data_IF_197591987012
#
_entry.id   IF_197591987012
#
_cell.length_a   1.000
_cell.length_b   1.000
_cell.length_c   1.000
_cell.angle_alpha   90.00
_cell.angle_beta   90.00
_cell.angle_gamma   90.00
#
_symmetry.space_group_name_H-M   'P 1'
#
loop_
_entity.id
_entity.type
_entity.pdbx_description
1 polymer ?
#
# COMPACT_ATOMS: atom_id res chain seq x y z
N UNK A 1 38.99 7.70 -36.93
CA UNK A 1 38.52 7.93 -35.81
C UNK A 1 38.94 8.40 -34.51
N UNK A 2 38.67 8.82 -33.68
CA UNK A 2 39.27 9.84 -32.82
C UNK A 2 38.73 9.54 -31.31
N UNK A 3 37.87 8.90 -31.58
CA UNK A 3 37.18 8.06 -30.03
C UNK A 3 36.16 6.96 -30.43
N UNK A 4 35.48 6.84 -29.09
CA UNK A 4 34.10 5.81 -29.32
C UNK A 4 33.05 6.49 -29.52
N UNK A 5 32.52 6.12 -30.61
CA UNK A 5 30.93 6.70 -31.04
C UNK A 5 30.05 7.02 -30.11
N UNK A 6 29.51 7.80 -29.70
CA UNK A 6 27.94 8.31 -28.90
C UNK A 6 26.93 7.74 -29.51
N UNK A 7 26.18 7.11 -28.34
CA UNK A 7 24.35 6.84 -28.44
C UNK A 7 23.52 7.97 -27.78
N UNK A 8 22.72 8.69 -28.71
CA UNK A 8 21.81 9.56 -28.08
C UNK A 8 20.58 8.95 -28.14
N UNK A 9 19.78 9.58 -27.68
CA UNK A 9 18.51 9.37 -27.77
C UNK A 9 17.50 8.53 -26.50
N UNK A 10 16.38 7.90 -26.72
CA UNK A 10 15.16 8.34 -28.47
C UNK A 10 15.39 9.76 -27.77
N UNK A 11 15.02 10.25 -29.58
CA UNK A 11 14.37 11.11 -29.63
C UNK A 11 13.38 11.67 -30.68
N UNK A 12 12.31 12.06 -29.87
CA UNK A 12 10.72 12.09 -29.92
C UNK A 12 10.77 13.11 -31.54
N UNK A 13 10.24 12.70 -33.03
CA UNK A 13 10.00 14.37 -33.92
C UNK A 13 9.09 14.81 -32.71
N UNK A 14 8.87 16.08 -33.56
CA UNK A 14 8.14 17.46 -33.32
C UNK A 14 6.72 17.00 -33.29
N UNK A 15 6.09 16.36 -34.75
CA UNK A 15 5.13 15.59 -34.57
C UNK A 15 4.37 14.48 -33.31
N UNK A 16 5.15 14.29 -32.48
CA UNK A 16 4.99 13.15 -31.57
C UNK A 16 4.57 11.80 -32.34
N UNK A 17 4.94 11.49 -33.57
CA UNK A 17 4.47 10.43 -34.52
C UNK A 17 5.56 9.40 -34.62
N UNK A 18 6.84 9.65 -34.68
CA UNK A 18 7.87 9.01 -34.73
C UNK A 18 8.71 9.11 -33.62
N UNK A 19 9.89 7.94 -33.29
CA UNK A 19 11.51 8.36 -32.67
C UNK A 19 12.37 7.85 -33.29
N UNK A 20 13.74 8.10 -32.59
CA UNK A 20 14.67 7.52 -33.51
C UNK A 20 16.42 7.90 -32.21
N UNK A 21 16.87 6.79 -32.86
CA UNK A 21 17.94 6.82 -32.03
C UNK A 21 19.12 7.12 -32.65
N UNK A 22 20.31 7.94 -32.31
CA UNK A 22 21.14 8.50 -33.16
C UNK A 22 22.65 8.12 -32.70
N UNK A 23 23.34 7.91 -33.07
CA UNK A 23 25.03 7.41 -33.42
C UNK A 23 25.91 8.02 -33.71
N UNK A 24 26.86 9.23 -33.08
CA UNK A 24 27.58 10.13 -33.39
C UNK A 24 28.88 9.42 -33.65
N UNK A 25 29.90 9.84 -34.25
CA UNK A 25 30.66 8.95 -34.85
C UNK A 25 31.87 10.41 -34.90
N UNK A 26 33.10 9.75 -34.27
CA UNK A 26 33.91 11.29 -33.59
C UNK A 26 35.46 10.69 -34.82
N UNK A 27 35.71 12.01 -35.08
CA UNK A 27 36.79 12.12 -36.31
C UNK A 27 37.39 13.99 -36.19
N UNK A 28 38.73 13.33 -36.40
CA UNK A 28 39.74 15.17 -36.12
C UNK A 28 39.28 15.77 -37.51
N UNK A 29 39.72 15.02 -38.63
CA UNK A 29 39.82 16.05 -40.32
C UNK A 29 38.69 15.43 -41.21
N UNK A 30 38.50 16.65 -41.59
CA UNK A 30 37.54 15.99 -42.99
C UNK A 30 38.47 15.34 -44.46
N UNK A 31 38.16 14.54 -44.40
CA UNK A 31 38.79 13.74 -45.33
C UNK A 31 37.57 12.93 -46.60
N UNK A 32 37.74 13.48 -47.27
CA UNK A 32 36.68 12.85 -48.43
C UNK A 32 36.73 11.56 -49.06
N UNK A 33 37.83 11.17 -48.97
CA UNK A 33 37.98 9.30 -48.94
C UNK A 33 37.87 8.94 -47.82
N UNK A 34 38.01 9.02 -46.31
CA UNK A 34 37.07 8.40 -45.41
C UNK A 34 35.77 7.96 -45.55
N UNK A 35 35.58 6.96 -45.08
CA UNK A 35 34.75 6.39 -44.79
C UNK A 35 34.27 5.58 -43.81
N UNK A 36 33.26 5.90 -43.23
CA UNK A 36 32.56 5.06 -42.05
C UNK A 36 31.64 4.13 -41.79
N UNK A 37 31.44 3.09 -41.23
CA UNK A 37 30.73 1.76 -40.80
C UNK A 37 30.26 1.67 -40.18
N UNK A 38 28.89 2.05 -39.80
CA UNK A 38 28.00 1.55 -38.00
C UNK A 38 27.11 0.96 -39.00
N UNK A 39 27.32 -0.02 -37.38
CA UNK A 39 26.27 -0.87 -36.91
C UNK A 39 25.72 -1.39 -35.72
N UNK A 40 24.29 -1.59 -35.25
CA UNK A 40 23.56 -1.62 -34.06
C UNK A 40 23.89 -3.07 -33.61
N UNK A 41 24.19 -2.61 -32.01
CA UNK A 41 24.05 -4.03 -31.89
C UNK A 41 22.68 -3.78 -30.40
N UNK A 42 22.66 -5.01 -29.81
CA UNK A 42 21.22 -5.48 -28.64
C UNK A 42 22.37 -6.53 -27.84
N UNK A 43 22.26 -5.96 -26.64
CA UNK A 43 22.98 -6.76 -25.71
C UNK A 43 24.32 -7.17 -26.45
N UNK A 44 24.97 -6.48 -26.95
CA UNK A 44 26.44 -6.50 -27.47
C UNK A 44 26.17 -7.54 -28.49
N UNK A 45 25.11 -8.17 -29.23
CA UNK A 45 24.91 -8.87 -30.51
C UNK A 45 24.57 -8.20 -31.73
N UNK A 46 24.89 -7.96 -32.69
CA UNK A 46 24.20 -7.46 -34.00
C UNK A 46 23.31 -8.18 -35.00
N UNK A 47 22.11 -7.16 -35.23
CA UNK A 47 20.81 -8.12 -35.83
C UNK A 47 21.18 -7.66 -37.02
N UNK A 48 21.50 -8.92 -37.73
CA UNK A 48 21.55 -8.63 -39.47
C UNK A 48 20.55 -8.39 -39.84
N UNK A 49 19.55 -8.38 -39.62
CA UNK A 49 18.15 -7.59 -40.54
C UNK A 49 18.04 -5.53 -40.37
N UNK A 50 19.30 -5.29 -39.72
CA UNK A 50 19.76 -4.15 -39.74
C UNK A 50 21.24 -4.12 -40.04
N UNK A 51 20.57 -3.15 -41.32
CA UNK A 51 21.90 -3.37 -42.09
C UNK A 51 22.62 -2.10 -41.78
N UNK A 52 24.05 -2.48 -41.80
CA UNK A 52 25.08 -1.62 -41.65
C UNK A 52 25.43 -0.40 -42.47
N UNK A 53 25.67 0.60 -42.20
CA UNK A 53 25.29 1.98 -42.85
C UNK A 53 26.80 2.27 -43.14
N UNK A 54 27.15 2.70 -44.42
CA UNK A 54 28.36 3.49 -44.74
C UNK A 54 28.35 4.76 -45.38
N UNK A 55 28.87 5.58 -45.23
CA UNK A 55 28.98 6.83 -45.71
C UNK A 55 30.52 7.73 -45.54
N UNK A 56 30.01 8.51 -46.13
CA UNK A 56 31.89 9.57 -45.92
C UNK A 56 31.61 10.91 -45.37
N UNK A 57 32.74 11.40 -45.10
CA UNK A 57 32.89 12.47 -44.91
C UNK A 57 31.82 13.43 -45.93
N UNK A 58 31.17 14.80 -45.02
CA UNK A 58 31.63 14.85 -43.45
C UNK A 58 30.15 14.34 -42.62
N UNK A 59 29.50 13.44 -42.78
CA UNK A 59 28.50 13.18 -42.43
C UNK A 59 29.24 12.41 -41.73
N UNK A 60 28.68 12.36 -39.77
CA UNK A 60 29.15 12.00 -38.46
C UNK A 60 28.08 11.34 -37.87
N UNK A 61 26.59 11.49 -38.32
CA UNK A 61 25.58 10.82 -37.05
C UNK A 61 24.26 9.86 -38.29
N UNK A 62 24.51 8.37 -37.63
CA UNK A 62 23.78 7.95 -38.48
C UNK A 62 22.70 7.68 -37.37
N UNK A 63 21.31 7.28 -38.04
CA UNK A 63 20.00 7.20 -37.31
C UNK A 63 19.38 5.73 -37.31
N UNK A 64 19.08 5.09 -36.07
CA UNK A 64 18.29 4.07 -36.17
C UNK A 64 16.79 4.72 -36.19
N UNK A 65 15.86 4.15 -36.78
CA UNK A 65 14.28 4.09 -36.63
C UNK A 65 14.01 3.32 -35.49
N UNK A 66 13.07 3.92 -34.40
CA UNK A 66 12.38 3.39 -33.42
C UNK A 66 11.97 1.80 -33.68
N UNK A 67 11.08 2.05 -34.91
CA UNK A 67 10.70 0.44 -35.34
C UNK A 67 11.48 -0.51 -35.34
N UNK A 68 12.82 -0.37 -35.82
CA UNK A 68 14.07 -1.36 -35.46
C UNK A 68 14.26 -1.67 -34.07
N UNK A 69 13.45 -1.51 -32.79
CA UNK A 69 13.62 -1.79 -31.54
C UNK A 69 12.79 -2.96 -31.45
N UNK A 70 12.05 -3.26 -32.55
CA UNK A 70 11.08 -4.94 -32.60
C UNK A 70 11.90 -5.88 -32.32
N UNK A 71 11.11 -6.63 -31.67
CA UNK A 71 12.09 -8.27 -31.00
C UNK A 71 13.02 -7.63 -29.72
N UNK A 72 13.59 -6.59 -29.79
CA UNK A 72 15.03 -5.98 -29.12
C UNK A 72 14.39 -4.96 -27.69
N UNK A 73 13.13 -5.19 -27.41
CA UNK A 73 12.65 -4.65 -25.74
C UNK A 73 13.12 -5.55 -25.35
N UNK A 74 13.45 -4.89 -23.74
CA UNK A 74 14.84 -5.23 -22.54
C UNK A 74 15.83 -5.72 -22.83
N UNK A 75 16.43 -5.26 -24.15
CA UNK A 75 17.85 -5.35 -24.57
C UNK A 75 18.69 -3.78 -24.17
N UNK A 76 19.97 -3.68 -24.25
CA UNK A 76 20.59 -2.39 -24.01
C UNK A 76 21.23 -2.81 -25.51
N UNK A 77 20.98 -1.18 -26.27
CA UNK A 77 21.19 -1.11 -27.61
C UNK A 77 22.25 -0.38 -27.50
N UNK A 78 22.85 -0.61 -28.37
CA UNK A 78 24.70 0.39 -28.87
C UNK A 78 24.30 0.70 -30.22
N UNK A 79 25.82 1.09 -30.70
CA UNK A 79 26.17 1.14 -32.15
C UNK A 79 27.65 0.86 -32.03
N UNK A 80 28.52 0.47 -32.80
CA UNK A 80 29.51 0.76 -32.79
C UNK A 80 29.83 1.24 -34.75
N UNK A 81 30.95 1.38 -34.39
CA UNK A 81 31.66 2.18 -35.66
C UNK A 81 32.71 1.89 -35.92
N UNK A 82 33.45 1.87 -36.87
CA UNK A 82 34.66 1.70 -37.74
C UNK A 82 34.95 2.46 -39.02
N UNK A 83 36.02 2.94 -39.09
CA UNK A 83 36.82 3.99 -40.32
C UNK A 83 37.42 3.31 -41.42
N UNK A 84 37.34 3.12 -42.33
CA UNK A 84 38.05 2.67 -43.54
C UNK A 84 38.35 3.89 -44.96
N UNK A 85 39.65 3.41 -46.00
CA UNK A 85 39.75 4.59 -46.72
C UNK A 85 39.33 4.08 -48.26
N UNK A 86 38.53 4.83 -49.08
CA UNK A 86 38.07 4.40 -50.38
C UNK A 86 39.53 3.55 -51.18
N UNK A 87 39.21 2.49 -51.56
CA UNK A 87 40.07 1.27 -52.15
C UNK A 87 40.95 1.01 -51.03
N UNK A 88 40.93 0.57 -50.14
CA UNK A 88 41.41 -0.04 -48.34
C UNK A 88 40.43 -0.48 -48.04
N UNK A 89 39.20 -1.07 -48.24
CA UNK A 89 38.33 -1.48 -47.71
C UNK A 89 38.80 -2.38 -46.22
N UNK A 90 39.98 -3.53 -47.34
CA UNK A 90 40.28 -4.47 -46.30
C UNK A 90 41.41 -4.12 -44.89
N UNK A 91 41.62 -3.14 -45.27
CA UNK A 91 42.79 -1.98 -43.58
C UNK A 91 41.47 -1.48 -43.24
N UNK A 92 40.09 -1.78 -42.89
CA UNK A 92 39.62 -1.06 -41.90
C UNK A 92 39.94 -1.40 -40.56
N UNK A 93 39.77 -0.73 -40.20
CA UNK A 93 39.64 -0.42 -37.83
C UNK A 93 38.81 -1.19 -37.79
N UNK A 94 39.09 -1.56 -36.38
CA UNK A 94 38.12 -2.34 -35.40
C UNK A 94 37.22 -1.54 -35.10
N UNK A 95 35.77 -2.34 -34.27
CA UNK A 95 34.73 -1.58 -34.55
C UNK A 95 34.90 -1.01 -33.23
N UNK A 96 34.89 0.13 -32.78
CA UNK A 96 34.52 0.92 -31.53
C UNK A 96 33.17 0.81 -30.78
N UNK A 97 32.79 0.73 -30.10
CA UNK A 97 31.61 0.96 -29.12
C UNK A 97 31.02 1.87 -28.91
N UNK A 98 29.96 2.00 -28.68
CA UNK A 98 29.41 3.35 -27.52
C UNK A 98 28.77 3.11 -26.77
N UNK A 99 28.47 3.89 -25.81
CA UNK A 99 27.79 3.89 -24.70
C UNK A 99 26.22 3.16 -24.62
N UNK A 100 26.25 2.29 -24.09
CA UNK A 100 24.82 1.57 -24.14
C UNK A 100 23.14 2.27 -23.46
N UNK A 101 22.47 1.84 -23.84
CA UNK A 101 20.81 2.40 -23.76
C UNK A 101 19.55 1.18 -23.73
N UNK A 102 19.24 0.98 -22.49
CA UNK A 102 18.84 -0.09 -22.00
C UNK A 102 17.17 0.72 -22.56
N UNK A 103 16.65 -0.37 -23.75
CA UNK A 103 15.48 0.12 -24.19
C UNK A 103 14.45 -1.18 -23.92
N UNK A 104 13.36 -0.48 -22.58
CA UNK A 104 12.17 -2.02 -22.57
C UNK A 104 11.49 -0.91 -20.95
N UNK A 105 10.97 -1.65 -20.83
CA UNK A 105 9.40 -1.62 -19.65
C UNK A 105 10.15 -1.98 -18.47
N UNK A 106 10.43 -1.30 -17.45
CA UNK A 106 11.55 -1.54 -16.32
C UNK A 106 9.89 -1.34 -14.92
N UNK A 107 9.92 -2.48 -13.82
CA UNK A 107 9.55 -2.25 -12.68
C UNK A 107 10.04 -2.35 -11.59
N UNK A 108 9.91 -1.28 -10.56
CA UNK A 108 10.39 -0.90 -9.53
C UNK A 108 10.34 -0.71 -8.25
N UNK A 109 10.02 -0.99 -7.08
CA UNK A 109 11.63 -1.81 -6.44
C UNK A 109 10.72 -3.33 -6.75
N UNK A 110 12.16 -4.24 -7.05
CA UNK A 110 11.98 -5.73 -7.50
C UNK A 110 12.70 -6.14 -6.28
N UNK A 111 12.16 -6.88 -5.58
CA UNK A 111 11.49 -7.51 -4.79
C UNK A 111 10.79 -6.04 -4.12
N UNK A 112 9.29 -5.79 -4.08
CA UNK A 112 8.69 -4.79 -3.21
C UNK A 112 8.60 -5.60 -1.77
N UNK A 113 8.95 -4.70 -1.05
CA UNK A 113 7.87 -5.24 0.78
C UNK A 113 7.79 -4.64 1.64
N UNK A 114 6.61 -4.59 1.60
CA UNK A 114 5.37 -4.21 2.76
C UNK A 114 5.21 -5.11 4.06
N UNK A 115 4.70 -4.08 4.78
CA UNK A 115 4.31 -4.81 6.16
C UNK A 115 2.57 -3.96 5.90
N UNK A 116 1.50 -4.53 6.80
CA UNK A 116 0.26 -4.26 6.91
C UNK A 116 0.44 -2.86 8.01
N UNK A 117 1.46 -2.50 8.30
CA UNK A 117 1.60 -1.24 9.03
C UNK A 117 2.17 0.07 8.65
N UNK A 118 2.87 -0.57 7.41
CA UNK A 118 3.07 0.87 6.37
C UNK A 118 1.71 1.28 5.73
N UNK A 119 2.19 2.43 5.45
CA UNK A 119 0.86 3.53 4.60
C UNK A 119 0.84 2.76 3.46
N UNK A 120 0.09 3.73 2.45
CA UNK A 120 0.72 3.10 0.80
C UNK A 120 1.77 3.25 0.24
N UNK A 121 2.15 1.98 -0.53
CA UNK A 121 3.33 1.46 -0.96
C UNK A 121 3.43 2.15 -2.55
N UNK A 122 4.17 2.54 -3.22
CA UNK A 122 4.29 2.92 -4.85
C UNK A 122 5.25 1.73 -5.28
N UNK A 123 4.90 1.22 -6.50
CA UNK A 123 5.75 0.33 -7.53
C UNK A 123 5.51 1.23 -8.77
N UNK A 124 6.79 1.56 -9.31
CA UNK A 124 6.87 2.40 -10.46
C UNK A 124 7.16 0.92 -11.77
N UNK A 125 6.44 1.50 -12.54
CA UNK A 125 6.39 1.70 -14.15
C UNK A 125 7.22 2.88 -15.40
N UNK A 126 8.54 1.99 -15.40
CA UNK A 126 9.18 2.85 -16.27
C UNK A 126 9.44 2.21 -17.70
N UNK A 127 8.99 2.79 -18.76
CA UNK A 127 9.32 2.85 -19.97
C UNK A 127 10.70 3.65 -20.71
N UNK A 128 11.20 3.08 -21.06
CA UNK A 128 12.83 3.87 -21.33
C UNK A 128 12.57 4.23 -22.81
N UNK A 129 11.31 3.40 -23.75
CA UNK A 129 10.86 3.67 -25.27
C UNK A 129 9.69 4.57 -25.03
N UNK A 130 9.53 6.12 -26.21
CA UNK A 130 8.89 6.64 -25.60
C UNK A 130 7.04 5.88 -26.27
N UNK A 131 6.16 6.23 -25.66
CA UNK A 131 4.92 5.69 -26.38
C UNK A 131 4.39 6.99 -27.38
N UNK A 132 4.66 6.24 -28.74
CA UNK A 132 3.92 7.13 -29.94
C UNK A 132 3.13 6.38 -30.58
N UNK A 133 2.00 7.13 -30.89
CA UNK A 133 1.19 6.49 -31.41
C UNK A 133 0.58 7.64 -32.73
N UNK A 134 -0.39 7.08 -33.25
CA UNK A 134 -1.06 7.85 -34.52
C UNK A 134 -2.14 8.37 -34.30
N UNK A 135 -2.96 8.06 -33.26
CA UNK A 135 -3.84 8.49 -32.80
C UNK A 135 -3.97 9.21 -31.29
N UNK A 136 -3.83 10.60 -30.94
CA UNK A 136 -3.15 11.26 -30.07
C UNK A 136 -3.95 10.98 -28.70
N UNK A 137 -5.16 11.05 -28.49
CA UNK A 137 -6.40 11.33 -27.67
C UNK A 137 -6.64 9.75 -26.68
N UNK A 138 -5.81 8.96 -27.03
CA UNK A 138 -5.55 7.69 -26.55
C UNK A 138 -4.54 7.08 -26.40
N UNK A 139 -3.45 7.67 -26.92
CA UNK A 139 -1.59 6.67 -26.87
C UNK A 139 -1.33 6.57 -25.26
N UNK A 140 -1.84 5.41 -25.12
CA UNK A 140 -1.25 4.60 -24.01
C UNK A 140 -1.33 3.01 -24.23
N UNK A 141 -0.12 2.63 -23.49
CA UNK A 141 -0.28 1.14 -22.91
C UNK A 141 -0.60 0.89 -21.74
N UNK A 142 -1.86 0.13 -21.56
CA UNK A 142 -2.41 -0.72 -20.49
C UNK A 142 -1.64 -1.56 -19.94
N UNK A 143 -1.56 -1.56 -18.84
CA UNK A 143 -0.85 -2.45 -17.93
C UNK A 143 -1.93 -3.46 -16.64
N UNK A 144 -2.43 -4.38 -17.31
CA UNK A 144 -3.23 -5.23 -16.65
C UNK A 144 -2.05 -6.10 -15.66
N UNK A 145 -3.02 -6.23 -14.39
CA UNK A 145 -2.05 -6.90 -13.24
C UNK A 145 -2.76 -7.71 -12.33
N UNK A 146 -2.01 -9.03 -12.35
CA UNK A 146 -2.75 -10.29 -11.26
C UNK A 146 -1.61 -10.35 -10.47
N UNK A 147 -1.79 -10.89 -9.00
CA UNK A 147 -1.66 -11.06 -7.52
C UNK A 147 -2.19 -12.58 -7.58
N UNK A 148 -1.05 -13.52 -6.99
CA UNK A 148 -1.63 -14.65 -6.79
C UNK A 148 -2.18 -14.94 -5.12
N UNK A 149 -1.82 -14.32 -4.59
CA UNK A 149 -2.56 -13.77 -2.96
C UNK A 149 -3.34 -12.58 -2.72
N UNK A 150 -3.96 -12.41 -3.53
CA UNK A 150 -4.84 -10.97 -4.13
C UNK A 150 -5.83 -10.80 -2.51
N UNK A 151 -5.86 -11.79 -1.85
CA UNK A 151 -6.41 -11.04 -0.50
C UNK A 151 -5.22 -10.80 0.35
N UNK A 152 -4.13 -10.93 0.43
CA UNK A 152 -3.17 -10.21 1.19
C UNK A 152 -2.95 -8.43 0.62
N UNK A 153 -3.19 -8.16 -0.40
CA UNK A 153 -2.67 -7.36 -0.93
C UNK A 153 -3.73 -6.79 -2.06
N UNK A 154 -4.03 -5.12 -1.74
CA UNK A 154 -4.90 -4.76 -2.53
C UNK A 154 -3.91 -3.14 -3.44
N UNK A 155 -4.93 -3.49 -4.88
CA UNK A 155 -4.00 -1.91 -5.51
C UNK A 155 -5.20 -0.62 -5.40
N UNK A 156 -4.77 0.53 -5.21
CA UNK A 156 -5.45 1.37 -5.02
C UNK A 156 -6.33 1.52 -6.59
N UNK A 157 -7.43 2.05 -6.73
CA UNK A 157 -8.78 1.89 -7.92
C UNK A 157 -9.01 1.62 -8.41
N UNK A 158 -7.73 0.32 -9.22
CA UNK A 158 -8.23 -0.80 -10.09
C UNK A 158 -6.77 -1.88 -10.74
N UNK A 159 -7.19 -2.73 -10.98
CA UNK A 159 -6.64 -3.98 -11.46
C UNK A 159 -5.80 -3.48 -12.90
N UNK A 160 -5.66 -2.19 -13.34
CA UNK A 160 -5.59 -1.85 -14.85
C UNK A 160 -4.82 -0.53 -14.46
N UNK A 161 -3.71 -0.25 -15.33
CA UNK A 161 -2.69 1.35 -14.86
C UNK A 161 -2.86 1.46 -16.67
N UNK A 162 -2.69 2.89 -17.13
CA UNK A 162 -2.73 3.20 -18.07
C UNK A 162 -0.78 3.97 -18.18
N UNK A 163 0.06 3.74 -19.12
CA UNK A 163 1.41 4.49 -19.12
C UNK A 163 1.21 4.95 -20.78
N UNK A 164 1.21 6.41 -20.76
CA UNK A 164 0.68 7.10 -22.50
C UNK A 164 1.74 8.25 -22.33
N UNK A 165 1.47 8.38 -23.41
CA UNK A 165 2.48 9.75 -24.13
C UNK A 165 2.94 10.94 -23.41
N UNK A 166 1.85 11.33 -22.55
CA UNK A 166 2.48 12.61 -21.91
C UNK A 166 3.25 12.17 -20.36
N UNK A 167 3.33 11.23 -19.86
CA UNK A 167 4.00 10.50 -18.85
C UNK A 167 5.46 10.55 -19.28
N UNK A 168 6.01 10.32 -20.27
CA UNK A 168 7.04 10.79 -21.05
C UNK A 168 8.35 11.99 -20.64
N UNK A 169 8.61 11.84 -19.94
CA UNK A 169 10.18 13.12 -19.38
C UNK A 169 11.26 12.83 -20.41
N UNK A 170 11.00 13.85 -21.42
CA UNK A 170 12.50 13.97 -22.02
C UNK A 170 14.10 14.17 -21.45
N UNK A 171 13.95 15.06 -20.26
CA UNK A 171 15.26 14.95 -19.82
C UNK A 171 15.62 13.85 -19.55
N UNK A 172 14.73 12.37 -18.37
CA UNK A 172 15.16 11.59 -17.69
C UNK A 172 14.59 10.16 -19.05
N UNK A 173 14.18 10.81 -20.67
CA UNK A 173 13.98 9.67 -21.14
C UNK A 173 13.60 8.45 -21.21
N UNK A 174 12.54 8.96 -20.41
CA UNK A 174 11.50 7.85 -19.35
C UNK A 174 10.05 7.75 -19.24
N UNK A 175 9.40 7.37 -19.57
CA UNK A 175 7.63 7.31 -19.25
C UNK A 175 7.41 6.65 -17.90
N UNK A 176 6.84 6.99 -17.17
CA UNK A 176 6.77 6.77 -15.95
C UNK A 176 5.27 7.22 -15.24
N UNK A 177 4.59 5.76 -14.46
CA UNK A 177 3.88 5.54 -13.65
C UNK A 177 4.05 5.23 -11.99
N UNK A 178 2.88 5.40 -11.14
CA UNK A 178 3.44 4.71 -9.76
C UNK A 178 1.67 4.07 -10.02
N UNK A 179 2.20 2.63 -9.00
CA UNK A 179 1.08 2.00 -9.01
C UNK A 179 0.88 2.21 -7.24
N UNK A 180 0.00 2.80 -6.44
CA UNK A 180 -0.39 2.63 -5.01
C UNK A 180 -0.79 1.42 -4.44
N UNK A 181 0.30 0.79 -3.84
CA UNK A 181 -0.53 -1.05 -3.02
C UNK A 181 -0.23 -0.70 -1.45
N UNK A 182 -1.41 -1.44 -0.96
CA UNK A 182 -1.79 -1.63 0.17
C UNK A 182 -1.70 -2.86 0.69
N UNK A 183 -0.77 -3.31 1.90
CA UNK A 183 -1.23 -4.77 2.43
C UNK A 183 -2.31 -4.35 2.97
N UNK A 184 -3.32 -5.49 2.76
CA UNK A 184 -4.68 -5.90 3.23
C UNK A 184 -4.15 -6.06 4.85
N UNK A 185 -4.72 -5.44 5.98
CA UNK A 185 -4.92 -5.89 7.41
C UNK A 185 -6.02 -6.90 7.78
N UNK A 186 -5.69 -7.92 8.00
CA UNK A 186 -6.54 -9.66 8.22
C UNK A 186 -6.78 -9.41 9.94
N UNK A 187 -5.93 -8.77 10.60
CA UNK A 187 -6.07 -8.70 11.94
C UNK A 187 -5.63 -10.08 12.89
N UNK A 188 -5.01 -11.04 11.84
CA UNK A 188 -4.44 -12.27 12.06
C UNK A 188 -3.34 -12.79 11.95
N UNK A 189 -2.39 -13.18 12.65
CA UNK A 189 -1.20 -13.46 12.66
C UNK A 189 -0.10 -14.63 11.93
N UNK A 190 -0.21 -14.54 10.63
CA UNK A 190 -0.29 -15.33 9.83
C UNK A 190 1.64 -15.34 9.09
N UNK A 191 2.12 -14.67 9.67
CA UNK A 191 3.77 -14.46 9.46
C UNK A 191 4.26 -14.04 8.48
N UNK A 192 5.35 -14.30 7.52
CA UNK A 192 5.77 -13.19 6.34
C UNK A 192 5.06 -14.00 5.65
N UNK A 193 4.53 -13.38 4.52
CA UNK A 193 4.10 -14.37 2.81
C UNK A 193 4.63 -13.70 1.87
N UNK A 194 5.21 -14.45 1.17
CA UNK A 194 5.64 -13.68 -0.36
C UNK A 194 4.32 -14.40 -1.27
N UNK A 195 3.95 -12.92 -2.06
CA UNK A 195 3.43 -13.33 -3.49
C UNK A 195 4.08 -12.77 -4.50
N UNK A 196 3.17 -13.14 -5.63
CA UNK A 196 3.88 -12.92 -7.07
C UNK A 196 2.76 -11.61 -7.66
N UNK A 197 3.51 -11.10 -8.00
CA UNK A 197 2.69 -9.55 -8.95
C UNK A 197 3.12 -9.98 -10.22
N UNK A 198 1.73 -10.34 -11.21
CA UNK A 198 2.41 -10.88 -12.60
C UNK A 198 1.37 -9.53 -13.60
N UNK A 199 2.33 -9.12 -14.63
CA UNK A 199 1.45 -9.00 -15.89
C UNK A 199 0.77 -9.69 -16.93
N UNK A 200 -0.18 -9.17 -17.43
CA UNK A 200 -0.56 -9.50 -19.03
C UNK A 200 0.06 -8.95 -20.34
N UNK A 201 -0.30 -9.24 -21.07
CA UNK A 201 0.74 -7.94 -22.25
C UNK A 201 0.11 -7.02 -22.11
N UNK A 202 1.03 -6.37 -22.25
CA UNK A 202 0.71 -4.71 -23.15
C UNK A 202 -0.44 -4.69 -23.92
N UNK A 203 -1.35 -4.01 -23.60
CA UNK A 203 -2.49 -3.49 -24.32
C UNK A 203 -2.45 -2.34 -24.86
N UNK A 204 -1.81 -2.19 -26.44
CA UNK A 204 -1.44 -1.18 -26.66
C UNK A 204 -2.87 0.16 -27.24
N UNK A 205 -3.17 1.20 -26.52
CA UNK A 205 -4.06 1.80 -27.37
C UNK A 205 -3.81 3.46 -28.63
N UNK A 206 -4.23 3.84 -29.33
CA UNK A 206 -3.82 4.70 -30.48
C UNK A 206 -3.55 4.53 -31.51
N UNK A 207 -2.82 3.51 -31.52
CA UNK A 207 -2.69 3.02 -33.09
C UNK A 207 -1.48 3.13 -33.24
N UNK A 208 -1.08 2.56 -34.73
CA UNK A 208 0.51 3.01 -35.33
C UNK A 208 1.58 2.37 -35.09
N UNK A 209 2.81 2.33 -36.36
CA UNK A 209 3.23 1.09 -36.06
C UNK A 209 4.50 1.05 -34.96
N UNK A 210 4.44 2.04 -34.57
CA UNK A 210 5.35 2.75 -32.89
C UNK A 210 5.04 1.71 -31.50
N UNK A 211 3.69 1.52 -31.43
CA UNK A 211 3.04 0.88 -30.27
C UNK A 211 2.95 -0.73 -30.97
N UNK A 212 3.50 -1.00 -31.72
CA UNK A 212 3.71 -2.67 -32.61
C UNK A 212 5.04 -3.15 -32.17
N UNK A 213 5.80 -2.41 -31.41
CA UNK A 213 6.70 -2.75 -30.73
C UNK A 213 6.72 -3.26 -28.97
N UNK A 214 5.31 -3.21 -28.28
CA UNK A 214 5.42 -3.60 -27.46
C UNK A 214 4.22 -4.70 -26.93
N UNK A 215 4.03 -5.45 -29.07
CA UNK A 215 2.80 -6.39 -29.02
C UNK A 215 3.61 -7.31 -28.68
N UNK A 216 3.13 -8.46 -27.95
CA UNK A 216 3.58 -9.45 -27.28
C UNK A 216 4.47 -9.54 -25.95
N UNK A 217 4.79 -8.39 -25.64
CA UNK A 217 5.45 -7.73 -24.41
C UNK A 217 4.58 -7.82 -22.96
N UNK A 218 5.26 -8.84 -22.44
CA UNK A 218 4.84 -8.74 -21.05
C UNK A 218 5.85 -8.93 -19.86
N UNK A 219 5.76 -7.51 -19.48
CA UNK A 219 6.41 -7.43 -18.11
C UNK A 219 6.90 -8.48 -16.85
N UNK A 220 8.09 -8.43 -16.71
CA UNK A 220 8.83 -9.32 -16.01
C UNK A 220 7.85 -9.25 -14.51
N UNK A 221 7.70 -10.30 -13.62
CA UNK A 221 7.05 -10.21 -12.70
C UNK A 221 7.83 -9.52 -11.68
N UNK A 222 7.34 -9.42 -10.52
CA UNK A 222 7.59 -8.74 -9.19
C UNK A 222 7.21 -9.68 -8.19
N UNK A 223 8.42 -10.41 -6.80
CA UNK A 223 8.06 -10.77 -6.23
C UNK A 223 7.39 -9.80 -4.98
N UNK A 224 6.58 -10.31 -4.39
CA UNK A 224 6.04 -8.91 -2.98
C UNK A 224 6.02 -9.88 -1.89
N UNK A 225 7.51 -8.97 -0.60
CA UNK A 225 7.38 -9.84 0.37
C UNK A 225 6.34 -8.80 1.03
N UNK A 226 5.65 -9.56 2.02
CA UNK A 226 4.63 -8.92 3.09
C UNK A 226 4.46 -9.84 4.01
N UNK A 227 5.07 -8.42 4.97
CA UNK A 227 5.07 -8.07 6.40
C UNK A 227 4.03 -8.10 7.40
N UNK A 228 3.57 -9.57 7.66
CA UNK A 228 2.28 -9.45 8.55
C UNK A 228 2.75 -8.61 10.36
N UNK A 229 2.04 -7.63 10.31
CA UNK A 229 2.35 -6.49 11.33
C UNK A 229 1.27 -7.14 12.73
N UNK A 230 1.77 -7.17 13.85
CA UNK A 230 1.65 -7.37 14.90
C UNK A 230 -0.06 -6.59 15.33
N UNK A 231 -0.65 -7.25 15.52
CA UNK A 231 -1.89 -5.93 15.97
C UNK A 231 -2.17 -6.26 17.29
N UNK A 232 -2.38 -5.39 17.82
CA UNK A 232 -2.74 -4.92 19.03
C UNK A 232 -4.13 -5.34 19.94
N UNK A 233 -4.01 -6.41 21.06
CA UNK A 233 -5.38 -6.57 21.59
C UNK A 233 -5.95 -6.40 23.13
N UNK A 234 -6.29 -5.45 23.34
CA UNK A 234 -7.29 -5.18 24.44
C UNK A 234 -8.22 -5.82 25.16
N UNK A 235 -8.41 -6.12 26.71
CA UNK A 235 -10.06 -6.75 26.83
C UNK A 235 -10.15 -6.21 27.91
N UNK A 236 -11.36 -5.64 28.04
CA UNK A 236 -11.88 -5.32 29.45
C UNK A 236 -13.90 -6.47 29.68
N UNK A 237 -13.05 -7.29 30.82
CA UNK A 237 -14.25 -8.39 31.20
C UNK A 237 -15.23 -7.52 31.69
N UNK A 238 -16.61 -8.03 31.56
CA UNK A 238 -17.50 -8.08 32.54
C UNK A 238 -16.80 -8.09 34.16
N UNK A 239 -16.77 -9.16 34.70
CA UNK A 239 -15.93 -9.16 35.64
C UNK A 239 -14.73 -7.85 35.39
N UNK A 240 -14.78 -7.24 36.57
CA UNK A 240 -14.37 -5.68 36.29
C UNK A 240 -12.44 -5.68 36.07
N UNK A 241 -12.10 -6.42 35.12
CA UNK A 241 -10.93 -6.79 34.84
C UNK A 241 -10.45 -6.45 33.32
N UNK A 242 -9.31 -5.39 33.57
CA UNK A 242 -8.31 -5.38 31.86
C UNK A 242 -7.63 -5.93 31.79
N UNK A 243 -7.66 -6.76 30.79
CA UNK A 243 -6.17 -7.26 30.06
C UNK A 243 -5.39 -6.26 29.10
N UNK A 244 -4.46 -5.21 29.38
CA UNK A 244 -3.70 -4.83 28.60
C UNK A 244 -3.01 -5.41 27.66
N UNK A 245 -2.75 -4.64 26.35
CA UNK A 245 -2.18 -4.52 25.13
C UNK A 245 -0.89 -5.83 25.76
N UNK A 246 0.39 -5.09 25.98
CA UNK A 246 1.45 -6.19 26.58
C UNK A 246 1.89 -6.68 27.17
N UNK A 247 0.77 -6.91 28.34
CA UNK A 247 0.41 -7.52 29.57
C UNK A 247 1.12 -9.09 29.02
N UNK A 248 0.64 -9.63 27.74
CA UNK A 248 0.52 -11.28 27.41
C UNK A 248 2.05 -11.44 27.38
N UNK A 249 2.67 -10.96 26.78
CA UNK A 249 4.62 -10.74 26.14
C UNK A 249 5.22 -10.98 27.59
N UNK A 250 4.55 -10.86 28.54
CA UNK A 250 5.52 -10.60 29.96
C UNK A 250 4.39 -11.80 31.20
N UNK A 251 5.10 -12.89 32.05
CA UNK A 251 4.40 -13.40 32.74
C UNK A 251 4.76 -12.62 34.31
N UNK A 252 5.05 -11.45 33.98
CA UNK A 252 4.83 -10.86 35.12
C UNK A 252 4.19 -9.68 35.11
N UNK A 253 3.01 -9.49 34.18
CA UNK A 253 1.67 -8.32 33.82
C UNK A 253 0.63 -9.23 34.17
N UNK A 254 -0.46 -9.14 35.31
CA UNK A 254 -1.55 -9.58 35.57
C UNK A 254 -2.67 -8.26 34.66
N UNK A 255 -3.99 -9.08 34.73
CA UNK A 255 -4.87 -7.89 34.56
C UNK A 255 -4.89 -7.19 35.51
N UNK A 256 -5.34 -5.96 35.54
CA UNK A 256 -5.75 -4.69 36.37
C UNK A 256 -7.39 -4.93 37.01
N UNK A 257 -7.37 -4.52 37.81
CA UNK A 257 -8.87 -4.06 38.60
C UNK A 257 -9.69 -2.68 38.62
N UNK A 258 -10.43 -2.62 37.19
CA UNK A 258 -11.60 -1.55 37.24
C UNK A 258 -12.27 -1.30 38.09
N UNK A 259 -12.42 -0.85 39.29
CA UNK A 259 -13.45 -0.94 40.15
C UNK A 259 -13.76 0.96 40.11
N UNK A 260 -14.14 1.62 39.08
CA UNK A 260 -14.40 3.13 39.07
C UNK A 260 -15.76 2.93 38.02
N UNK A 261 -16.25 4.03 38.87
CA UNK A 261 -17.66 4.22 38.32
C UNK A 261 -16.87 5.89 37.17
N UNK A 262 -17.72 5.88 36.26
CA UNK A 262 -17.68 7.17 35.29
C UNK A 262 -17.24 6.91 33.79
N UNK A 263 -17.14 7.71 33.33
CA UNK A 263 -16.30 7.63 31.69
C UNK A 263 -15.12 7.54 31.52
N UNK A 264 -14.38 6.75 30.80
CA UNK A 264 -13.00 6.87 30.93
C UNK A 264 -12.36 6.31 29.36
N UNK A 265 -11.38 6.96 28.85
CA UNK A 265 -10.52 6.38 27.39
C UNK A 265 -10.07 5.26 27.97
N UNK A 266 -10.74 4.12 27.39
CA UNK A 266 -9.96 2.83 27.13
C UNK A 266 -9.22 2.67 26.40
N UNK A 267 -9.16 3.24 24.94
CA UNK A 267 -7.95 2.94 23.91
C UNK A 267 -8.00 4.55 23.12
N UNK A 268 -7.13 5.30 23.01
CA UNK A 268 -6.55 6.06 21.87
C UNK A 268 -5.85 6.15 20.77
N UNK A 269 -5.62 6.29 20.12
CA UNK A 269 -4.37 6.42 18.88
C UNK A 269 -4.09 7.69 18.98
N UNK A 270 -2.73 7.80 18.99
CA UNK A 270 -2.14 8.94 18.48
C UNK A 270 -1.96 9.50 17.72
N UNK A 271 -1.82 8.87 16.54
CA UNK A 271 -1.31 9.04 14.84
C UNK A 271 -2.94 8.98 14.32
N UNK A 272 -3.61 9.10 14.84
CA UNK A 272 -4.96 9.28 13.68
C UNK A 272 -6.30 9.53 14.69
N UNK A 273 -7.47 9.80 14.29
CA UNK A 273 -8.35 10.10 15.01
C UNK A 273 -9.30 8.87 15.85
N UNK A 274 -8.78 7.82 16.65
CA UNK A 274 -9.26 7.13 16.83
C UNK A 274 -8.96 6.73 18.17
N UNK A 275 -10.87 6.74 18.96
CA UNK A 275 -10.85 6.44 20.53
C UNK A 275 -12.01 5.92 20.39
N UNK A 276 -11.80 4.84 22.10
CA UNK A 276 -12.97 3.69 22.43
C UNK A 276 -12.78 4.50 23.74
N UNK A 277 -14.28 5.09 24.10
CA UNK A 277 -14.97 5.28 25.54
C UNK A 277 -15.67 4.07 26.62
N UNK A 278 -14.92 3.77 27.36
CA UNK A 278 -15.90 3.05 28.41
C UNK A 278 -17.15 3.83 29.84
N UNK A 279 -17.99 3.50 29.49
CA UNK A 279 -19.17 3.94 30.77
C UNK A 279 -19.48 2.96 31.52
N UNK A 280 -19.19 2.82 32.66
CA UNK A 280 -18.83 2.31 34.10
C UNK A 280 -19.95 2.48 35.31
N UNK A 281 -20.44 1.27 35.57
CA UNK A 281 -21.62 1.62 36.91
C UNK A 281 -21.80 0.90 37.54
N UNK A 282 -22.47 1.01 39.21
CA UNK A 282 -22.10 0.00 40.22
C UNK A 282 -22.86 -1.44 40.06
N UNK A 283 -22.38 -2.81 39.55
CA UNK A 283 -22.62 -3.80 38.86
C UNK A 283 -22.58 -5.23 40.06
N UNK A 284 -21.94 -5.08 41.25
CA UNK A 284 -22.25 -5.46 42.29
C UNK A 284 -21.57 -5.17 43.79
N UNK A 285 -22.15 -5.40 44.69
CA UNK A 285 -21.95 -4.60 46.44
C UNK A 285 -21.77 -3.03 46.24
N UNK A 286 -20.87 -2.71 46.93
CA UNK A 286 -21.22 -1.10 46.71
C UNK A 286 -19.74 -0.59 46.40
N UNK A 287 -19.29 -1.83 45.84
CA UNK A 287 -17.80 -1.36 44.89
C UNK A 287 -16.87 -1.41 43.79
N UNK A 288 -17.75 -2.65 43.19
CA UNK A 288 -17.55 -3.28 42.07
C UNK A 288 -18.39 -2.60 40.76
N UNK A 289 -17.41 -2.44 39.80
CA UNK A 289 -18.01 -1.51 38.37
C UNK A 289 -17.97 -2.50 37.34
N UNK A 290 -19.07 -2.33 36.55
CA UNK A 290 -18.62 -2.71 35.19
C UNK A 290 -19.21 -2.16 33.83
N UNK A 291 -18.69 -2.33 32.89
CA UNK A 291 -18.98 -1.71 31.64
C UNK A 291 -20.80 -2.03 31.52
N UNK A 292 -21.21 -0.61 30.89
CA UNK A 292 -22.61 -0.72 30.48
C UNK A 292 -22.82 0.02 29.13
N UNK A 293 -21.45 0.95 28.96
CA UNK A 293 -21.57 1.63 27.54
C UNK A 293 -20.33 1.65 27.00
N UNK A 294 -20.32 1.89 25.60
CA UNK A 294 -18.76 1.97 24.85
C UNK A 294 -19.60 3.02 23.49
N UNK A 295 -18.04 4.07 23.54
CA UNK A 295 -18.48 4.77 22.11
C UNK A 295 -17.27 4.30 21.44
N UNK A 296 -17.30 3.83 20.12
CA UNK A 296 -16.05 3.82 19.26
C UNK A 296 -16.10 5.24 18.32
N UNK A 297 -15.00 5.67 18.10
CA UNK A 297 -14.60 6.80 17.42
C UNK A 297 -13.52 6.33 16.14
N UNK A 298 -13.81 6.87 15.16
CA UNK A 298 -13.18 6.62 13.95
C UNK A 298 -13.16 8.23 12.90
N UNK A 299 -11.82 9.01 12.93
CA UNK A 299 -12.69 10.82 12.24
C UNK A 299 -13.78 10.59 12.46
N UNK A 300 -14.76 10.87 11.66
CA UNK A 300 -15.98 11.49 11.91
C UNK A 300 -17.02 10.22 11.91
N UNK A 301 -17.03 8.53 12.20
CA UNK A 301 -17.48 7.76 12.42
C UNK A 301 -17.71 7.76 14.27
N UNK A 302 -18.76 8.37 14.29
CA UNK A 302 -19.10 8.37 16.13
C UNK A 302 -19.94 6.70 16.20
N UNK A 303 -19.82 5.59 17.18
CA UNK A 303 -20.99 4.42 17.72
C UNK A 303 -20.80 4.62 18.66
N UNK A 304 -22.19 4.66 19.20
CA UNK A 304 -22.90 4.39 20.47
C UNK A 304 -23.29 3.08 21.14
N UNK A 305 -23.11 2.11 21.95
CA UNK A 305 -23.41 0.88 22.11
C UNK A 305 -23.58 1.18 23.49
N UNK A 306 -25.07 1.17 24.35
CA UNK A 306 -25.36 1.95 25.73
C UNK A 306 -26.35 0.25 26.47
N UNK A 307 -26.38 0.50 27.58
CA UNK A 307 -26.87 -0.85 28.16
C UNK A 307 -27.04 0.69 29.71
N UNK A 308 -26.49 1.46 30.05
CA UNK A 308 -26.19 1.70 31.33
C UNK A 308 -27.33 1.98 32.13
N UNK A 309 -28.97 2.15 31.28
CA UNK A 309 -29.85 2.46 32.06
C UNK A 309 -31.19 1.78 32.01
N UNK A 310 -30.72 0.35 31.52
CA UNK A 310 -31.04 -1.44 31.33
C UNK A 310 -31.64 -2.16 32.58
N UNK A 311 -32.96 -2.42 33.13
CA UNK A 311 -33.25 -3.33 33.89
C UNK A 311 -32.19 -4.44 34.22
N UNK A 312 -31.37 -4.43 34.76
CA UNK A 312 -29.98 -5.61 35.60
C UNK A 312 -30.84 -7.63 35.30
N UNK A 313 -32.16 -7.29 35.58
CA UNK A 313 -32.73 -8.60 35.73
C UNK A 313 -33.98 -8.96 34.19
N UNK A 314 -33.73 -8.03 33.38
CA UNK A 314 -34.39 -8.01 32.18
C UNK A 314 -33.82 -8.52 30.75
N UNK A 315 -34.15 -8.67 29.85
CA UNK A 315 -33.71 -8.90 28.78
C UNK A 315 -32.74 -8.23 27.98
N UNK A 316 -31.25 -8.81 27.59
CA UNK A 316 -30.28 -8.08 27.43
C UNK A 316 -30.39 -7.55 26.00
N UNK A 317 -30.60 -5.85 25.70
CA UNK A 317 -30.42 -5.77 24.33
C UNK A 317 -29.72 -4.27 24.31
N UNK A 318 -28.63 -3.64 24.04
CA UNK A 318 -28.20 -2.69 24.18
C UNK A 318 -28.26 -1.94 22.86
N UNK A 319 -28.92 -0.33 23.28
CA UNK A 319 -29.43 0.55 22.09
C UNK A 319 -27.72 0.82 21.53
N UNK A 320 -27.93 0.70 19.95
CA UNK A 320 -26.44 1.43 19.39
C UNK A 320 -27.43 2.47 18.47
N UNK A 321 -26.66 2.94 18.80
CA UNK A 321 -26.75 4.62 18.07
C UNK A 321 -25.08 5.08 16.96
N UNK A 322 -25.34 5.80 16.16
CA UNK A 322 -24.46 6.36 15.25
C UNK A 322 -24.75 8.06 14.77
N UNK A 323 -23.68 8.50 15.34
CA UNK A 323 -23.86 10.21 15.30
C UNK A 323 -23.76 10.47 14.00
N UNK A 324 -23.23 10.22 12.90
CA UNK A 324 -23.35 10.43 11.27
C UNK A 324 -23.42 9.59 10.95
N UNK A 325 -23.11 9.63 9.45
CA UNK A 325 -23.41 8.48 8.28
C UNK A 325 -22.27 7.59 8.40
N UNK A 326 -22.15 6.73 8.72
CA UNK A 326 -20.56 5.58 8.33
C UNK A 326 -20.20 6.21 6.98
N UNK A 327 -18.57 5.93 7.56
CA UNK A 327 -17.67 6.11 6.31
C UNK A 327 -17.61 4.94 5.67
N UNK A 328 -17.65 4.86 4.00
CA UNK A 328 -17.30 3.25 3.49
C UNK A 328 -16.17 2.58 3.96
N UNK A 329 -16.81 1.68 4.18
CA UNK A 329 -15.90 0.37 4.63
C UNK A 329 -16.71 0.46 6.02
N UNK A 330 -17.07 0.88 7.11
CA UNK A 330 -17.51 1.00 8.52
C UNK A 330 -18.57 -0.32 8.74
N UNK A 331 -18.76 -0.97 9.54
CA UNK A 331 -20.16 -2.11 9.92
C UNK A 331 -20.13 -2.23 10.96
N UNK A 332 -21.13 -2.34 11.19
CA UNK A 332 -21.69 -2.52 12.44
C UNK A 332 -22.57 -4.16 12.50
N UNK A 333 -22.02 -5.25 13.27
CA UNK A 333 -22.70 -6.44 12.88
C UNK A 333 -23.36 -6.64 14.21
N UNK A 334 -24.43 -7.26 14.17
CA UNK A 334 -25.10 -7.96 15.70
C UNK A 334 -25.55 -9.21 15.53
N UNK A 335 -25.27 -9.80 16.59
CA UNK A 335 -25.84 -11.17 16.71
C UNK A 335 -27.37 -11.53 16.47
N UNK A 336 -27.73 -12.51 16.39
CA UNK A 336 -29.52 -13.13 16.40
C UNK A 336 -30.39 -12.96 17.77
N UNK A 337 -29.24 -12.88 18.30
CA UNK A 337 -29.66 -13.05 20.07
C UNK A 337 -29.52 -11.36 20.30
N UNK A 338 -28.84 -10.48 19.75
CA UNK A 338 -28.55 -9.20 20.00
C UNK A 338 -27.66 -8.69 21.48
N UNK A 339 -27.39 -9.52 21.70
CA UNK A 339 -26.41 -9.66 22.88
C UNK A 339 -24.30 -9.61 22.70
N UNK A 340 -24.17 -10.03 20.75
CA UNK A 340 -22.75 -9.73 20.31
C UNK A 340 -22.92 -8.74 19.33
N UNK A 341 -22.25 -7.75 19.64
CA UNK A 341 -22.14 -6.73 18.34
C UNK A 341 -20.74 -6.66 18.19
N UNK A 342 -20.63 -6.12 17.07
CA UNK A 342 -19.34 -6.08 16.10
C UNK A 342 -19.04 -5.07 15.71
N UNK A 343 -18.32 -3.73 15.87
CA UNK A 343 -17.64 -2.69 14.94
C UNK A 343 -16.52 -2.37 14.41
N UNK A 344 -16.70 -3.14 12.96
CA UNK A 344 -15.53 -2.94 11.96
C UNK A 344 -15.23 -1.29 11.29
N UNK A 345 -13.72 -0.95 11.83
CA UNK A 345 -14.15 0.23 10.83
C UNK A 345 -13.12 0.51 9.67
N UNK A 346 -13.07 1.27 8.88
CA UNK A 346 -12.20 1.67 7.49
C UNK A 346 -10.64 1.11 7.82
N UNK A 347 -9.69 1.69 9.35
CA UNK A 347 -8.49 1.54 9.34
C UNK A 347 -8.80 -0.16 9.84
N UNK A 348 -9.32 -1.08 9.85
CA UNK A 348 -9.57 -2.55 10.29
C UNK A 348 -9.24 -2.50 11.71
N UNK A 349 -9.64 -1.39 12.79
CA UNK A 349 -10.17 -1.38 13.68
C UNK A 349 -11.52 -2.04 14.41
N UNK A 350 -11.31 -3.13 14.97
CA UNK A 350 -12.40 -4.11 15.56
C UNK A 350 -12.62 -3.70 16.99
N UNK A 351 -13.63 -3.78 17.39
CA UNK A 351 -14.49 -3.98 18.27
C UNK A 351 -15.68 -4.42 18.83
N UNK A 352 -15.51 -5.80 19.53
CA UNK A 352 -16.51 -6.74 19.97
C UNK A 352 -16.97 -6.71 21.42
N UNK A 353 -18.23 -6.54 21.14
CA UNK A 353 -18.93 -6.49 22.68
C UNK A 353 -19.90 -7.79 22.90
N UNK A 354 -19.79 -8.05 23.39
CA UNK A 354 -20.50 -9.07 24.60
C UNK A 354 -21.53 -8.66 25.73
N UNK A 355 -22.42 -8.13 25.47
CA UNK A 355 -23.39 -7.86 26.22
C UNK A 355 -24.16 -8.72 27.35
N UNK A 356 -24.03 -9.00 28.84
CA UNK A 356 -24.75 -9.76 29.98
C UNK A 356 -25.59 -8.76 30.41
N UNK A 357 -26.41 -9.27 31.19
CA UNK A 357 -27.72 -8.75 32.35
C UNK A 357 -27.20 -7.49 32.92
N UNK A 358 -25.68 -7.55 33.55
CA UNK A 358 -25.42 -6.72 34.76
C UNK A 358 -23.85 -5.93 34.05
N UNK A 359 -23.63 -6.16 32.64
CA UNK A 359 -22.13 -6.05 32.55
C UNK A 359 -21.93 -6.07 30.77
N UNK A 360 -21.09 -5.44 30.28
CA UNK A 360 -20.49 -5.85 29.20
C UNK A 360 -18.95 -6.35 28.87
N UNK A 361 -18.59 -6.97 28.35
CA UNK A 361 -17.05 -7.53 28.11
C UNK A 361 -16.82 -6.87 26.77
N UNK A 362 -15.89 -6.07 26.83
CA UNK A 362 -15.10 -5.41 25.22
C UNK A 362 -13.73 -5.47 25.15
N UNK A 363 -13.78 -5.87 23.58
CA UNK A 363 -12.56 -6.37 23.03
C UNK A 363 -12.34 -5.61 22.07
N UNK A 364 -10.71 -4.89 21.81
CA UNK A 364 -10.49 -3.95 21.27
C UNK A 364 -9.05 -4.16 20.75
N UNK A 365 -9.58 -4.35 18.84
CA UNK A 365 -8.26 -5.04 18.31
C UNK A 365 -7.65 -4.28 17.22
N UNK A 366 -7.02 -3.73 16.71
CA UNK A 366 -5.91 -2.29 16.53
C UNK A 366 -5.23 -2.94 15.35
N UNK A 367 -5.06 -2.46 14.13
CA UNK A 367 -3.94 -2.73 13.35
C UNK A 367 -2.43 -2.38 13.80
N UNK A 368 -1.66 -2.99 13.14
CA UNK A 368 -0.11 -2.72 13.46
C UNK A 368 0.44 -1.44 13.36
N UNK A 369 -0.27 -0.74 12.36
CA UNK A 369 -0.05 0.72 12.27
C UNK A 369 -0.04 1.37 13.86
N UNK A 370 -0.55 0.95 14.54
CA UNK A 370 -0.99 1.75 16.29
C UNK A 370 0.21 1.32 17.32
N UNK A 371 1.11 0.36 16.04
CA UNK A 371 2.49 0.40 17.73
C UNK A 371 3.30 1.75 17.37
N UNK A 372 3.32 1.84 18.81
CA UNK A 372 3.74 2.64 19.62
C UNK A 372 3.11 4.09 19.98
N UNK A 373 2.24 4.06 19.83
CA UNK A 373 1.04 5.10 19.22
C UNK A 373 -0.22 4.91 19.67
N UNK A 374 -0.27 4.32 21.05
CA UNK A 374 -1.53 3.73 21.73
C UNK A 374 -1.52 4.47 23.04
N UNK A 375 -2.30 4.89 23.69
CA UNK A 375 -2.93 5.08 24.94
C UNK A 375 -3.45 4.77 25.73
N UNK A 376 -4.13 4.41 26.77
CA UNK A 376 -5.35 4.97 27.61
C UNK A 376 -5.53 3.44 28.94
N UNK A 377 -6.56 3.08 28.78
CA UNK A 377 -6.74 1.93 30.28
C UNK A 377 -5.73 0.57 29.58
N UNK A 378 -6.21 0.69 28.56
CA UNK A 378 -5.78 -0.81 27.79
C UNK A 378 -3.70 -0.51 27.20
N UNK A 379 -3.53 0.24 28.25
CA UNK A 379 -1.85 0.30 27.81
C UNK A 379 -1.45 0.87 26.65
N UNK A 380 -0.30 0.67 26.08
CA UNK A 380 1.06 0.94 25.43
C UNK A 380 0.95 0.00 24.76
N UNK A 381 1.29 0.04 23.23
CA UNK A 381 1.27 -1.01 22.10
C UNK A 381 2.93 -0.69 21.54
N UNK A 382 4.17 0.01 22.37
CA UNK A 382 5.13 -0.44 21.82
C UNK A 382 6.19 -1.64 22.47
N UNK A 383 5.43 -2.59 23.21
CA UNK A 383 5.93 -3.90 23.59
C UNK A 383 6.34 -4.03 25.07
N UNK A 384 6.42 -3.00 25.49
CA UNK A 384 6.62 -3.08 26.70
C UNK A 384 5.74 -2.90 27.92
N UNK A 385 5.97 -4.48 28.32
CA UNK A 385 4.74 -4.81 29.96
C UNK A 385 4.97 -4.02 31.06
N UNK A 386 6.06 -3.30 31.36
CA UNK A 386 6.11 -2.63 32.33
C UNK A 386 6.09 -1.44 32.53
N UNK A 387 5.14 -0.42 31.23
CA UNK A 387 4.88 0.94 31.55
C UNK A 387 3.36 0.68 30.96
N UNK A 388 2.62 -0.43 30.78
CA UNK A 388 0.99 -0.12 30.36
C UNK A 388 0.50 0.88 31.09
N UNK A 389 0.67 1.34 32.48
CA UNK A 389 0.01 2.51 33.83
C UNK A 389 0.65 3.88 33.01
N UNK A 390 0.71 3.94 31.99
CA UNK A 390 1.35 5.50 31.69
C UNK A 390 -0.02 6.35 31.28
N UNK A 391 -0.01 7.03 31.95
CA UNK A 391 -0.80 8.46 31.95
C UNK A 391 -1.20 8.76 30.55
N UNK A 392 -2.10 10.21 30.83
CA UNK A 392 -2.08 11.11 29.79
C UNK A 392 -1.05 12.09 29.75
N UNK A 393 -0.24 12.48 31.28
CA UNK A 393 0.44 13.07 31.40
C UNK A 393 2.36 12.74 30.94
N UNK A 394 2.42 11.63 30.84
CA UNK A 394 3.35 10.55 30.71
C UNK A 394 4.38 9.41 31.74
N UNK A 395 3.12 10.11 33.01
CA UNK A 395 3.63 9.16 34.63
C UNK A 395 3.40 7.81 34.11
N UNK A 396 4.45 7.09 34.62
CA UNK A 396 4.36 5.69 34.50
C UNK A 396 3.98 5.19 35.95
N UNK A 397 2.95 4.45 35.96
CA UNK A 397 2.45 4.31 37.93
C UNK A 397 3.24 2.60 37.47
N UNK A 398 3.30 2.10 38.65
CA UNK A 398 3.99 0.87 39.18
C UNK A 398 3.36 -0.30 38.17
N UNK A 399 3.74 -1.25 37.84
CA UNK A 399 2.91 -2.22 36.93
C UNK A 399 2.54 -3.07 38.07
N UNK A 400 1.67 -3.51 37.38
CA UNK A 400 0.71 -4.87 38.71
C UNK A 400 1.00 -5.75 38.56
N UNK A 401 2.35 -6.27 39.95
CA UNK A 401 2.78 -7.26 40.24
C UNK A 401 1.87 -8.71 40.12
N UNK A 402 2.51 -9.98 39.57
CA UNK A 402 1.78 -11.18 39.43
C UNK A 402 1.58 -11.47 41.00
N UNK A 403 2.45 -11.18 41.69
CA UNK A 403 2.42 -11.93 43.36
C UNK A 403 1.73 -11.08 43.56
N UNK A 404 0.40 -9.98 43.44
CA UNK A 404 0.37 -9.15 44.10
C UNK A 404 -1.26 -9.76 43.92
N UNK A 405 -2.33 -9.62 44.57
CA UNK A 405 -3.57 -10.10 44.73
C UNK A 405 -5.09 -9.85 43.81
N UNK A 406 -4.79 -8.30 44.15
CA UNK A 406 -5.59 -7.56 43.94
C UNK A 406 -4.53 -5.89 43.65
N UNK A 407 -4.25 -5.87 42.28
CA UNK A 407 -3.89 -4.93 41.40
C UNK A 407 -4.86 -3.98 41.31
N UNK A 408 -4.90 -2.97 41.95
CA UNK A 408 -5.49 -1.40 41.25
C UNK A 408 -5.04 -0.16 41.31
N UNK A 409 -4.68 0.11 40.03
CA UNK A 409 -3.55 1.38 40.01
C UNK A 409 -4.36 2.77 39.83
N UNK A 410 -5.01 2.80 41.05
CA UNK A 410 -6.09 4.20 41.21
C UNK A 410 -5.82 5.54 41.10
N UNK A 411 -4.41 5.70 40.85
CA UNK A 411 -4.00 6.55 40.02
C UNK A 411 -3.84 6.85 38.53
N UNK A 412 -3.33 5.66 37.87
CA UNK A 412 -3.86 5.47 36.73
C UNK A 412 -5.26 5.49 36.47
N UNK A 413 -6.07 4.81 36.69
CA UNK A 413 -7.18 4.87 36.28
C UNK A 413 -8.24 5.79 36.67
N UNK A 414 -7.45 6.86 37.46
CA UNK A 414 -8.42 8.02 37.51
C UNK A 414 -7.87 9.48 36.92
N UNK A 415 -7.06 9.22 36.36
CA UNK A 415 -5.71 9.82 34.93
C UNK A 415 -6.71 9.81 33.42
N UNK A 416 -7.54 8.50 33.43
CA UNK A 416 -8.01 7.92 32.15
C UNK A 416 -9.15 8.52 32.20
N UNK A 417 -10.04 9.34 33.21
CA UNK A 417 -11.20 9.80 33.31
C UNK A 417 -11.61 10.83 32.37
N UNK A 418 -12.72 10.54 31.45
CA UNK A 418 -13.24 11.24 30.48
C UNK A 418 -13.96 12.79 31.11
N UNK A 419 -13.35 13.81 31.04
CA UNK A 419 -14.00 15.20 31.46
C UNK A 419 -15.60 15.44 30.36
N UNK A 420 -16.19 16.19 31.07
CA UNK A 420 -17.94 16.18 30.65
C UNK A 420 -17.93 16.81 29.18
N UNK A 421 -16.54 17.57 29.09
CA UNK A 421 -16.50 17.99 27.43
C UNK A 421 -15.95 17.26 25.91
N UNK A 422 -15.74 16.25 26.83
CA UNK A 422 -14.75 15.49 25.76
C UNK A 422 -15.64 14.08 25.70
N UNK A 423 -16.69 13.92 26.28
CA UNK A 423 -17.07 12.88 26.47
C UNK A 423 -17.97 12.35 25.77
N UNK A 424 -17.50 11.51 24.36
CA UNK A 424 -18.78 10.98 23.45
C UNK A 424 -19.85 10.38 23.79
N UNK A 425 -19.97 9.78 24.50
CA UNK A 425 -21.72 9.22 24.71
C UNK A 425 -22.64 10.84 24.89
N UNK A 426 -22.17 11.96 25.33
CA UNK A 426 -23.21 13.30 25.06
C UNK A 426 -22.69 14.30 24.10
N UNK A 427 -21.39 14.19 23.63
CA UNK A 427 -21.35 15.03 22.36
C UNK A 427 -20.37 14.57 21.62
N UNK A 428 -20.80 14.95 19.87
CA UNK A 428 -20.04 14.60 19.10
C UNK A 428 -18.91 15.75 18.40
N UNK A 429 -17.76 14.95 18.42
CA UNK A 429 -17.13 16.39 17.96
C UNK A 429 -17.13 16.65 16.29
N UNK A 430 -16.49 18.07 15.93
CA UNK A 430 -17.07 18.45 14.84
C UNK A 430 -16.49 17.46 13.48
N UNK A 431 -17.52 17.74 12.78
CA UNK A 431 -16.90 16.71 11.50
C UNK A 431 -15.68 17.31 10.90
N UNK A 432 -15.20 16.97 10.40
CA UNK A 432 -13.87 16.70 9.92
C UNK A 432 -13.74 16.63 7.97
N UNK A 433 -12.97 17.34 7.49
CA UNK A 433 -13.38 16.63 5.54
C UNK A 433 -11.81 15.43 5.82
N UNK A 434 -12.82 14.77 5.03
CA UNK A 434 -12.12 13.48 5.03
C UNK A 434 -11.43 13.06 3.99
N UNK A 435 -9.52 13.36 3.63
CA UNK A 435 -8.61 13.09 2.91
C UNK A 435 -8.92 12.28 1.44
N UNK A 436 -8.73 12.57 -0.04
CA UNK A 436 -9.27 11.40 -0.70
C UNK A 436 -8.52 10.51 -0.49
N UNK A 437 -7.27 9.87 -0.11
CA UNK A 437 -6.76 9.24 0.20
C UNK A 437 -7.13 8.16 1.40
N UNK A 438 -8.40 8.74 1.90
CA UNK A 438 -8.90 7.93 3.00
C UNK A 438 -10.38 7.44 2.68
N UNK A 439 -10.77 8.05 1.54
CA UNK A 439 -12.00 7.71 0.49
C UNK A 439 -11.81 6.61 -0.97
N UNK A 440 -10.17 6.34 -0.76
CA UNK A 440 -9.69 4.97 -1.58
C UNK A 440 -10.24 4.20 -2.20
N UNK A 441 -10.77 3.62 -3.06
CA UNK A 441 -10.95 2.32 -3.18
C UNK A 441 -9.81 1.23 -3.88
N UNK A 442 -10.30 0.23 -2.70
CA UNK A 442 -8.82 -0.67 -3.50
C UNK A 442 -9.32 -2.52 -3.42
N UNK A 443 -8.66 -2.79 -4.87
CA UNK A 443 -9.27 -3.51 -5.27
C UNK A 443 -8.08 -5.11 -5.34
N UNK A 444 -8.63 -6.61 -4.93
CA UNK A 444 -8.11 -7.39 -5.09
C UNK A 444 -8.24 -8.14 -6.40
N UNK A 445 -6.68 -8.05 -6.84
CA UNK A 445 -6.10 -8.51 -8.23
C UNK A 445 -5.74 -10.35 -8.32
N UNK A 446 -7.25 -10.65 -8.73
CA UNK A 446 -6.98 -12.16 -8.80
C UNK A 446 -6.17 -13.10 -10.18
N UNK A 447 -5.04 -13.86 -10.17
CA UNK A 447 -4.27 -14.29 -10.95
C UNK A 447 -5.78 -15.47 -12.27
N UNK A 448 -6.85 -15.51 -11.40
CA UNK A 448 -7.49 -15.95 -12.35
C UNK A 448 -8.08 -16.56 -13.76
N UNK A 449 -7.91 -16.75 -14.44
CA UNK A 449 -7.98 -16.70 -16.07
C UNK A 449 -9.51 -17.05 -16.41
N UNK A 450 -9.99 -16.09 -17.22
CA UNK A 450 -11.19 -15.83 -18.42
C UNK A 450 -12.39 -15.39 -17.22
N UNK A 451 -12.71 -13.94 -17.47
CA UNK A 451 -14.02 -13.42 -18.23
C UNK A 451 -13.08 -11.96 -18.52
N UNK A 452 -14.03 -11.65 -19.90
CA UNK A 452 -13.99 -10.24 -20.56
C UNK A 452 -13.97 -9.14 -19.72
N UNK A 453 -14.07 -8.88 -18.38
CA UNK A 453 -14.11 -7.69 -17.59
C UNK A 453 -12.38 -7.96 -16.70
N UNK A 454 -12.01 -6.31 -16.01
CA UNK A 454 -10.69 -6.84 -15.67
C UNK A 454 -11.11 -7.64 -13.84
N UNK A 455 -11.03 -8.58 -13.62
CA UNK A 455 -11.42 -8.83 -11.86
C UNK A 455 -10.70 -8.57 -11.19
N UNK A 456 -11.45 -7.30 -10.63
CA UNK A 456 -10.59 -6.75 -9.38
C UNK A 456 -12.32 -6.93 -8.78
N UNK A 457 -12.46 -7.04 -7.25
CA UNK A 457 -13.03 -6.88 -6.31
C UNK A 457 -12.82 -5.92 -5.51
N UNK A 458 -13.20 -4.79 -6.37
CA UNK A 458 -12.77 -2.97 -5.55
C UNK A 458 -14.17 -2.62 -4.44
N UNK A 459 -13.48 -2.65 -3.33
CA UNK A 459 -13.73 -1.98 -1.99
C UNK A 459 -13.54 -0.99 -1.45
N UNK A 460 -14.10 -0.07 -1.06
CA UNK A 460 -13.34 1.08 -0.02
C UNK A 460 -12.94 0.80 1.15
N UNK A 461 -12.93 -1.08 1.27
CA UNK A 461 -12.15 -1.82 2.74
C UNK A 461 -10.83 -1.46 2.16
N UNK A 462 -10.12 -1.31 3.18
CA UNK A 462 -8.59 -1.96 3.27
C UNK A 462 -8.65 -3.21 3.54
N UNK A 463 -9.21 -3.55 3.97
CA UNK A 463 -9.62 -5.27 5.01
C UNK A 463 -10.45 -6.16 4.00
N UNK A 464 -10.19 -7.37 3.37
CA UNK A 464 -10.76 -8.42 3.36
C UNK A 464 -11.31 -9.96 4.49
N UNK A 465 -12.28 -9.38 5.29
CA UNK A 465 -12.42 -10.63 6.54
C UNK A 465 -12.18 -11.61 5.84
N UNK A 466 -11.55 -12.70 6.37
CA UNK A 466 -11.67 -14.73 5.88
C UNK A 466 -12.61 -15.05 7.22
N UNK A 467 -12.97 -14.46 7.84
CA UNK A 467 -13.91 -14.99 8.86
C UNK A 467 -15.23 -13.97 9.03
N UNK A 468 -16.62 -13.94 7.83
CA UNK A 468 -18.17 -13.74 8.20
C UNK A 468 -18.69 -15.14 7.53
N UNK A 469 -18.44 -16.00 7.57
CA UNK A 469 -18.67 -17.50 7.91
C UNK A 469 -18.55 -18.21 9.00
N UNK A 470 -18.66 -17.58 10.21
CA UNK A 470 -19.37 -18.32 11.77
C UNK A 470 -19.40 -17.88 12.81
N UNK A 471 -20.87 -17.26 12.28
CA UNK A 471 -22.06 -17.10 13.39
C UNK A 471 -22.41 -18.20 13.62
N UNK A 472 -22.03 -19.53 14.33
CA UNK A 472 -22.73 -20.42 14.83
C UNK A 472 -23.52 -20.65 16.20
#
# INVERSE_FOLDING_TARGET
MTGHPVLSGPHIDGSNTSFSMSCLVKAHDQDPNQRFEVKWTFDGQEDTQIARKVFSDPVRVVTLDGKRLKNHLNQKVACSARSFYVGHEGRASNFRKSNDYFAGVQVSPNPLSISEADPVKKLKVASSVPIVCSDRADCCLMLKMGIDAAHELTVQQSCAYRLCSHHWDDNKKKAEISIPFLATRDLIREGQTRSLLTFEELLPAGGGEYLNLFEGFIPGPVPIDVDDSRTFTCTLYGDPHVVQVDSRISPRSSSMDFFKTGTFTAYRATNRDFEVQVRTWICSGRAVSCVCGVTVRESNDLIKIDQCDQNRRGSVSPVVSVANPLSNGAKIERSRDGKHIQVLLPSGSLVKIKAEQSHMTVRITTPGSDKASAVGLCGTTDGVATNENTRPDGVVDLPCSPHVQTCRPRGFINSWRVSPGTNLFNSAPPIVAVPPEDEATFCSCSTRRSVTKPMGNCSPRQHISKDVDRVS
#
